data_IF_829715886878
#
_entry.id   IF_829715886878
#
_cell.length_a   1.000
_cell.length_b   1.000
_cell.length_c   1.000
_cell.angle_alpha   90.00
_cell.angle_beta   90.00
_cell.angle_gamma   90.00
#
_symmetry.space_group_name_H-M   'P 1'
#
loop_
_entity.id
_entity.type
_entity.pdbx_description
1 polymer ?
#
# COMPACT_ATOMS: atom_id res chain seq x y z
N UNK A 1 4.82 -12.87 -20.98
CA UNK A 1 4.74 -12.65 -19.58
C UNK A 1 5.96 -12.77 -19.09
N UNK A 2 6.62 -11.61 -18.69
CA UNK A 2 7.82 -11.07 -18.23
C UNK A 2 7.62 -11.48 -16.59
N UNK A 3 8.38 -12.21 -15.88
CA UNK A 3 8.24 -12.83 -14.23
C UNK A 3 8.07 -11.08 -13.65
N UNK A 4 8.94 -9.94 -14.04
CA UNK A 4 8.76 -8.70 -13.63
C UNK A 4 7.55 -8.30 -13.90
N UNK A 5 7.20 -7.87 -14.77
CA UNK A 5 5.80 -7.30 -15.56
C UNK A 5 4.29 -8.13 -14.60
N UNK A 6 4.45 -9.40 -13.81
CA UNK A 6 3.57 -10.14 -13.45
C UNK A 6 4.03 -9.62 -12.14
N UNK A 7 5.11 -9.61 -11.19
CA UNK A 7 5.35 -8.96 -9.93
C UNK A 7 4.54 -7.47 -9.85
N UNK A 8 4.46 -6.58 -10.80
CA UNK A 8 3.85 -5.47 -10.79
C UNK A 8 2.42 -5.40 -10.85
N UNK A 9 1.96 -6.54 -12.04
CA UNK A 9 0.35 -6.40 -12.08
C UNK A 9 0.05 -7.15 -10.93
N UNK A 10 0.22 -8.07 -10.24
CA UNK A 10 -0.47 -8.83 -9.12
C UNK A 10 -0.83 -8.07 -8.23
N UNK A 11 0.12 -7.02 -7.54
CA UNK A 11 -0.68 -6.56 -6.49
C UNK A 11 -1.71 -5.43 -7.16
N UNK A 12 -2.15 -5.30 -7.94
CA UNK A 12 -2.77 -3.67 -8.52
C UNK A 12 -3.81 -5.08 -8.67
N UNK A 13 -3.97 -6.29 -9.77
CA UNK A 13 -5.11 -7.05 -9.69
C UNK A 13 -5.40 -7.31 -8.17
N UNK A 14 -4.90 -8.07 -7.13
CA UNK A 14 -5.76 -7.64 -6.12
C UNK A 14 -5.86 -7.00 -5.26
N UNK A 15 -5.39 -5.76 -5.42
CA UNK A 15 -6.22 -4.59 -4.94
C UNK A 15 -7.76 -4.27 -5.11
N UNK A 16 -7.43 -4.27 -7.03
CA UNK A 16 -9.00 -4.48 -7.95
C UNK A 16 -9.97 -5.52 -7.25
N UNK A 17 -9.52 -6.77 -6.83
CA UNK A 17 -10.30 -7.86 -6.93
C UNK A 17 -11.21 -7.88 -5.08
N UNK A 18 -10.03 -7.12 -4.17
CA UNK A 18 -10.36 -6.85 -2.69
C UNK A 18 -10.95 -5.55 -2.38
N UNK A 19 -11.12 -4.90 -3.49
CA UNK A 19 -12.01 -3.25 -3.21
C UNK A 19 -13.28 -3.68 -4.11
N UNK A 20 -13.13 -4.11 -4.79
CA UNK A 20 -14.27 -4.09 -5.89
C UNK A 20 -14.19 -3.04 -6.93
N UNK A 21 -13.01 -2.63 -6.97
CA UNK A 21 -12.77 -1.73 -8.21
C UNK A 21 -11.99 -1.95 -9.45
N UNK A 22 -11.93 -1.12 -10.74
CA UNK A 22 -11.63 -1.32 -11.97
C UNK A 22 -9.91 -0.97 -11.81
N UNK A 23 -9.51 -1.33 -12.91
CA UNK A 23 -7.73 -1.44 -12.71
C UNK A 23 -7.71 0.27 -13.05
N UNK A 24 -8.68 0.73 -13.65
CA UNK A 24 -8.16 2.60 -13.87
C UNK A 24 -8.41 3.17 -12.55
N UNK A 25 -8.89 2.44 -11.42
CA UNK A 25 -8.57 3.10 -10.18
C UNK A 25 -7.12 3.51 -9.66
N UNK A 26 -6.10 2.86 -10.80
CA UNK A 26 -4.59 2.45 -10.09
C UNK A 26 -3.96 3.22 -11.22
N UNK A 27 -4.23 4.46 -11.68
CA UNK A 27 -3.80 5.01 -12.60
C UNK A 27 -2.02 4.84 -13.07
N UNK A 28 -1.39 5.25 -12.16
CA UNK A 28 0.03 5.27 -11.69
C UNK A 28 0.68 3.33 -11.31
N UNK A 29 2.14 3.19 -12.30
CA UNK A 29 2.53 1.69 -11.65
C UNK A 29 2.89 1.71 -9.93
N UNK A 30 2.93 0.63 -9.07
CA UNK A 30 2.66 0.24 -8.62
C UNK A 30 4.50 0.71 -8.07
N UNK A 31 4.97 0.59 -6.87
CA UNK A 31 5.73 1.52 -6.42
C UNK A 31 6.18 0.75 -5.10
N UNK A 32 7.26 -0.64 -5.27
CA UNK A 32 7.67 -1.26 -4.40
C UNK A 32 8.44 -0.63 -3.54
N UNK A 33 8.06 -0.41 -2.19
CA UNK A 33 8.34 0.25 -1.30
C UNK A 33 9.40 -0.74 -0.32
N UNK A 34 9.73 -2.22 -0.76
CA UNK A 34 10.92 -3.35 -0.58
C UNK A 34 10.49 -4.44 -0.27
N UNK A 35 11.10 -5.28 0.78
CA UNK A 35 10.64 -6.56 0.77
C UNK A 35 10.48 -6.77 2.51
N UNK A 36 9.19 -7.41 3.26
CA UNK A 36 9.25 -7.62 4.31
C UNK A 36 9.97 -9.65 4.44
N UNK A 37 9.77 -9.65 6.04
CA UNK A 37 9.70 -11.30 6.06
C UNK A 37 9.48 -10.97 7.90
N UNK A 38 8.90 -11.71 8.22
CA UNK A 38 8.31 -12.34 9.20
C UNK A 38 9.00 -13.14 10.11
N UNK A 39 9.52 -13.25 11.48
CA UNK A 39 10.64 -14.47 12.55
C UNK A 39 10.09 -15.27 12.65
N UNK A 40 8.33 -15.79 12.11
CA UNK A 40 7.56 -16.80 12.38
C UNK A 40 7.42 -17.49 11.37
N UNK A 41 7.01 -16.07 9.87
CA UNK A 41 6.91 -16.58 8.60
C UNK A 41 8.18 -16.42 7.66
N UNK A 42 9.17 -17.72 7.39
CA UNK A 42 10.17 -16.71 6.78
C UNK A 42 9.83 -17.15 5.30
N UNK A 43 8.59 -16.51 5.05
CA UNK A 43 8.56 -16.40 3.48
C UNK A 43 8.39 -14.54 3.36
N UNK A 44 9.54 -13.73 2.46
CA UNK A 44 9.56 -12.83 1.90
C UNK A 44 8.40 -12.55 1.47
N UNK A 45 7.93 -11.13 1.18
CA UNK A 45 6.83 -10.38 0.81
C UNK A 45 7.23 -9.37 0.71
N UNK A 46 7.33 -9.17 -0.62
CA UNK A 46 7.16 -7.73 -1.74
C UNK A 46 6.00 -6.78 -1.05
N UNK A 47 6.36 -5.51 -0.51
CA UNK A 47 5.61 -4.15 -0.53
C UNK A 47 5.32 -3.29 -1.45
N UNK A 48 4.36 -2.97 -1.77
CA UNK A 48 3.90 -2.33 -2.87
C UNK A 48 2.75 -1.14 -2.52
N UNK A 49 3.20 0.10 -3.01
CA UNK A 49 2.89 1.40 -2.94
C UNK A 49 1.75 1.39 -3.61
N UNK A 50 0.57 1.46 -3.75
CA UNK A 50 -0.70 2.07 -4.85
C UNK A 50 -1.56 3.51 -4.54
N UNK A 51 -1.31 4.03 -5.63
CA UNK A 51 -1.71 5.58 -5.61
C UNK A 51 -3.23 5.10 -6.44
N UNK A 52 -4.45 5.81 -5.31
CA UNK A 52 -5.46 5.90 -6.20
C UNK A 52 -6.35 7.69 -6.33
N UNK A 53 -7.00 7.84 -6.82
CA UNK A 53 -7.44 9.51 -6.82
C UNK A 53 -8.77 8.86 -6.30
N UNK A 54 -9.56 7.66 -6.02
CA UNK A 54 -10.74 7.42 -5.13
C UNK A 54 -10.61 8.03 -3.95
N UNK A 55 -11.48 9.15 -3.12
CA UNK A 55 -11.75 9.13 -2.37
C UNK A 55 -11.80 7.84 -0.96
N UNK A 56 -11.63 8.07 0.42
CA UNK A 56 -11.60 6.57 1.30
C UNK A 56 -13.42 6.36 1.35
N UNK A 57 -14.56 7.28 1.01
CA UNK A 57 -15.65 7.19 0.68
C UNK A 57 -16.09 6.06 -0.50
N UNK A 58 -15.14 6.42 -1.39
CA UNK A 58 -15.96 6.01 -2.85
C UNK A 58 -15.13 4.26 -2.81
N UNK A 59 -13.96 4.38 -2.02
CA UNK A 59 -13.29 3.11 -2.00
C UNK A 59 -13.88 2.17 -0.86
N UNK A 60 -14.17 2.59 0.13
CA UNK A 60 -15.69 2.13 0.83
C UNK A 60 -16.72 1.71 0.17
N UNK A 61 -17.24 2.55 -0.27
CA UNK A 61 -18.57 2.24 -0.86
C UNK A 61 -18.50 1.13 -2.31
N UNK A 62 -17.03 1.61 -2.85
CA UNK A 62 -16.89 -0.06 -3.55
C UNK A 62 -16.80 -1.29 -2.66
N UNK A 63 -16.09 -1.29 -1.96
CA UNK A 63 -16.11 -2.63 -0.66
C UNK A 63 -17.04 -2.91 -0.48
N UNK A 64 -18.29 -2.32 -0.04
CA UNK A 64 -19.55 -2.81 0.44
C UNK A 64 -20.30 -2.97 -0.76
N UNK A 65 -19.82 -2.44 -2.05
CA UNK A 65 -20.77 -3.20 -2.55
C UNK A 65 -20.40 -4.71 -2.81
N UNK A 66 -19.00 -4.78 -3.46
CA UNK A 66 -18.40 -5.86 -3.81
C UNK A 66 -18.47 -7.32 -2.74
N UNK A 67 -18.15 -6.60 -1.38
CA UNK A 67 -18.28 -7.72 -0.25
C UNK A 67 -19.55 -7.46 0.65
N UNK A 68 -19.88 -8.69 1.00
CA UNK A 68 -21.30 -8.83 2.12
C UNK A 68 -20.74 -8.60 3.78
N UNK A 69 -21.78 -8.19 4.25
CA UNK A 69 -21.33 -7.47 5.68
C UNK A 69 -20.53 -8.34 6.72
N UNK A 70 -20.54 -9.17 6.15
CA UNK A 70 -19.24 -10.39 6.80
C UNK A 70 -18.07 -10.18 6.69
N UNK A 71 -17.30 -9.50 5.46
CA UNK A 71 -15.99 -9.36 5.13
C UNK A 71 -15.02 -9.06 6.06
N UNK A 72 -13.86 -8.80 5.62
CA UNK A 72 -12.88 -8.27 6.80
C UNK A 72 -13.11 -6.43 6.56
N UNK A 73 -12.93 -6.01 7.90
CA UNK A 73 -13.62 -4.59 8.02
C UNK A 73 -12.54 -4.28 7.14
N UNK A 74 -12.68 -3.30 5.89
CA UNK A 74 -11.97 -2.04 5.64
C UNK A 74 -11.40 -1.37 6.26
N UNK A 75 -10.17 -0.95 6.73
CA UNK A 75 -9.73 0.20 7.25
C UNK A 75 -9.51 1.37 7.14
N UNK A 76 -9.89 2.38 6.82
CA UNK A 76 -9.36 3.42 6.27
C UNK A 76 -8.66 4.34 7.78
N UNK A 77 -7.83 5.17 7.38
CA UNK A 77 -7.48 5.83 8.13
C UNK A 77 -6.81 7.16 7.19
N UNK A 78 -7.58 7.78 7.98
CA UNK A 78 -8.15 9.34 8.03
C UNK A 78 -6.57 10.55 7.78
N UNK A 79 -5.89 10.37 9.16
CA UNK A 79 -4.16 11.02 9.61
C UNK A 79 -3.45 9.36 9.04
N UNK A 80 -2.38 10.03 8.13
CA UNK A 80 -1.62 9.51 7.43
C UNK A 80 -0.20 9.93 8.74
N UNK A 81 -0.11 11.12 9.32
CA UNK A 81 0.55 11.11 10.45
C UNK A 81 0.03 10.40 11.87
N UNK A 82 -1.13 9.88 12.03
CA UNK A 82 -1.43 9.18 13.20
C UNK A 82 -1.32 7.79 12.76
N UNK A 83 -0.35 7.22 11.73
CA UNK A 83 0.21 5.83 11.64
C UNK A 83 1.01 5.27 12.27
N UNK A 84 2.11 6.25 12.87
CA UNK A 84 3.23 6.17 13.78
C UNK A 84 2.71 5.84 15.30
N UNK A 85 1.31 6.40 15.90
CA UNK A 85 0.74 6.07 16.86
C UNK A 85 0.04 5.53 16.85
N UNK A 86 -0.74 4.68 16.29
CA UNK A 86 -1.69 3.52 16.05
C UNK A 86 -1.31 2.64 17.09
N UNK A 87 -2.35 1.56 18.01
CA UNK A 87 -2.29 0.82 18.72
C UNK A 87 -2.92 -0.55 18.19
N UNK A 88 -2.97 -0.47 16.33
CA UNK A 88 -3.65 -1.51 15.66
C UNK A 88 -2.88 -3.04 15.88
N UNK A 89 -3.88 -3.36 16.00
CA UNK A 89 -3.63 -4.88 16.54
C UNK A 89 -3.49 -5.79 14.82
N UNK A 90 -2.49 -5.51 14.44
CA UNK A 90 -1.93 -5.52 12.98
C UNK A 90 -1.35 -7.11 12.40
N UNK A 91 -1.94 -8.29 11.69
CA UNK A 91 -0.83 -8.90 10.88
C UNK A 91 0.57 -9.10 11.16
N UNK A 92 1.27 -10.31 11.16
CA UNK A 92 2.87 -9.66 10.87
C UNK A 92 3.20 -8.97 9.64
N UNK A 93 2.48 -9.16 8.63
CA UNK A 93 2.76 -9.20 7.08
C UNK A 93 2.73 -7.72 7.21
N UNK A 94 1.18 -7.47 7.45
CA UNK A 94 0.83 -6.05 7.58
C UNK A 94 1.84 -4.90 8.22
N UNK A 95 2.65 -5.26 9.24
CA UNK A 95 3.30 -4.30 10.10
C UNK A 95 4.31 -4.07 9.30
N UNK A 96 4.94 -5.14 8.52
CA UNK A 96 6.26 -5.21 7.62
C UNK A 96 5.55 -4.05 6.70
N UNK A 97 4.89 -4.10 6.03
CA UNK A 97 4.47 -2.88 4.99
C UNK A 97 3.87 -1.68 6.02
N UNK A 98 3.59 -1.50 6.77
CA UNK A 98 2.98 -0.51 7.67
C UNK A 98 4.64 0.53 7.71
N UNK A 99 5.26 -0.41 8.15
CA UNK A 99 7.00 0.25 8.91
C UNK A 99 7.49 0.68 7.70
N UNK A 100 7.53 -0.19 5.65
CA UNK A 100 7.96 0.50 5.15
C UNK A 100 7.13 1.46 4.23
N UNK A 101 5.88 1.92 4.82
CA UNK A 101 5.32 2.77 4.17
C UNK A 101 5.22 4.46 4.99
N UNK A 102 5.44 3.85 6.11
CA UNK A 102 5.70 4.91 6.96
C UNK A 102 7.05 5.67 7.20
N UNK A 103 8.10 5.05 7.13
CA UNK A 103 9.75 5.35 6.45
C UNK A 103 9.58 6.44 4.97
N UNK A 104 8.74 5.46 3.87
CA UNK A 104 8.80 6.51 2.52
C UNK A 104 8.18 7.58 3.00
N UNK A 105 7.16 7.64 4.06
CA UNK A 105 6.17 8.65 3.92
C UNK A 105 7.38 9.81 4.50
N UNK A 106 7.97 9.94 5.70
CA UNK A 106 8.85 10.21 6.29
C UNK A 106 10.12 10.54 5.08
N UNK A 107 10.83 9.86 4.64
CA UNK A 107 11.51 10.85 3.64
C UNK A 107 11.12 11.51 2.52
N UNK A 108 9.68 11.05 1.99
CA UNK A 108 9.52 12.27 1.25
C UNK A 108 8.84 13.42 1.86
N UNK A 109 8.55 13.64 2.76
CA UNK A 109 8.41 14.60 3.64
C UNK A 109 9.63 15.33 3.92
N UNK A 110 10.69 14.69 4.22
CA UNK A 110 11.86 15.93 4.39
C UNK A 110 12.20 16.05 3.01
N UNK A 111 12.29 15.23 1.94
CA UNK A 111 12.43 15.86 0.33
C UNK A 111 11.78 17.29 0.01
N UNK A 112 10.62 16.79 0.06
CA UNK A 112 9.90 18.19 0.06
C UNK A 112 10.09 19.54 0.95
N UNK A 113 10.59 19.57 2.13
CA UNK A 113 11.36 19.90 2.94
C UNK A 113 12.36 20.77 2.69
N UNK A 114 13.35 19.79 1.93
CA UNK A 114 14.88 20.40 1.68
C UNK A 114 14.87 20.72 0.34
N UNK A 115 13.59 20.65 -1.09
CA UNK A 115 13.86 20.86 -2.25
C UNK A 115 14.94 20.07 -3.16
N UNK A 116 14.87 18.95 -2.44
CA UNK A 116 15.86 17.95 -3.32
C UNK A 116 14.66 17.27 -3.77
N UNK A 117 14.94 16.76 -5.01
CA UNK A 117 14.00 15.98 -6.00
C UNK A 117 14.15 14.14 -5.42
N UNK A 118 13.17 13.69 -4.77
CA UNK A 118 12.87 12.57 -4.23
C UNK A 118 13.46 10.85 -5.60
N UNK A 119 13.66 11.87 -7.02
CA UNK A 119 14.63 10.95 -8.51
C UNK A 119 16.22 10.27 -7.95
N UNK A 120 16.36 11.04 -6.94
CA UNK A 120 18.34 10.97 -6.60
C UNK A 120 18.41 9.94 -5.42
N UNK A 121 17.26 9.13 -4.91
CA UNK A 121 16.95 7.97 -4.27
C UNK A 121 16.78 6.39 -4.91
N UNK A 122 16.49 6.53 -5.93
CA UNK A 122 16.32 5.14 -6.59
C UNK A 122 17.18 5.30 -7.69
N UNK A 123 18.25 3.80 -7.54
CA UNK A 123 18.83 3.34 -8.23
C UNK A 123 20.82 3.73 -8.04
N UNK A 124 21.44 3.24 -7.20
CA UNK A 124 22.74 2.75 -7.31
C UNK A 124 22.91 1.02 -7.58
#
# INVERSE_FOLDING_TARGET
>A
SDVVGELFECPVREACDDLGVSRDAFPDPPLLLGVTMSRRNRRPNAVFYLQTPLSSTEVTQAYQREHSLGSERCLALDDKDALPSSSLLMPSCTRGAFFLFSHWLQRRKQAAATGQSWESFGVS
#
